data_IF_483826032776
#
_entry.id   IF_483826032776
#
_cell.length_a   1.000
_cell.length_b   1.000
_cell.length_c   1.000
_cell.angle_alpha   90.00
_cell.angle_beta   90.00
_cell.angle_gamma   90.00
#
_symmetry.space_group_name_H-M   'P 1'
#
loop_
_entity.id
_entity.type
_entity.pdbx_description
1 polymer ?
#
# COMPACT_ATOMS: atom_id res chain seq x y z
N UNK A 1 -8.76 23.30 9.92
CA UNK A 1 -9.68 22.11 9.05
C UNK A 1 -8.81 21.85 8.46
N UNK A 2 -8.61 20.23 8.93
CA UNK A 2 -7.98 19.36 7.69
C UNK A 2 -6.82 19.53 7.57
N UNK A 3 -5.65 19.01 7.47
CA UNK A 3 -4.71 19.05 6.85
C UNK A 3 -4.94 17.79 6.25
N UNK A 4 -5.02 18.57 4.92
CA UNK A 4 -5.30 17.73 3.35
C UNK A 4 -3.46 16.85 3.15
N UNK A 5 -3.42 15.67 3.35
CA UNK A 5 -2.40 15.21 3.10
C UNK A 5 -2.15 14.91 1.88
N UNK A 6 -1.10 15.80 1.45
CA UNK A 6 -0.49 16.17 -0.06
C UNK A 6 0.11 15.15 -0.54
N UNK A 7 0.08 14.09 -0.54
CA UNK A 7 1.30 12.85 -1.47
C UNK A 7 0.62 11.76 -1.35
N UNK A 8 0.50 10.78 -1.78
CA UNK A 8 0.09 9.58 -2.36
C UNK A 8 -0.27 8.81 -1.43
N UNK A 9 -0.36 9.11 0.25
CA UNK A 9 -1.21 8.94 1.29
C UNK A 9 -2.71 9.19 0.82
N UNK A 10 -3.24 10.11 0.58
CA UNK A 10 -4.52 10.53 -0.19
C UNK A 10 -5.36 9.79 -0.44
N UNK A 11 -4.68 8.85 -1.18
CA UNK A 11 -5.35 7.66 -1.94
C UNK A 11 -5.66 6.44 -1.03
N UNK A 12 -5.27 6.34 -0.11
CA UNK A 12 -5.32 4.89 1.29
C UNK A 12 -7.08 5.01 1.57
N UNK A 13 -7.69 6.24 1.89
CA UNK A 13 -9.42 6.15 2.01
C UNK A 13 -10.21 5.71 0.97
N UNK A 14 -9.40 6.27 -0.44
CA UNK A 14 -10.06 5.43 -1.40
C UNK A 14 -10.10 4.50 -2.09
N UNK A 15 -8.50 3.65 -1.66
CA UNK A 15 -8.25 2.62 -1.67
C UNK A 15 -9.27 1.38 -0.95
N UNK A 16 -9.10 2.03 0.34
CA UNK A 16 -9.66 0.70 1.35
C UNK A 16 -10.93 0.67 0.95
N UNK A 17 -12.13 2.01 0.90
CA UNK A 17 -13.28 1.60 0.25
C UNK A 17 -13.80 1.30 -1.03
N UNK A 18 -12.76 1.39 -2.11
CA UNK A 18 -13.01 0.58 -3.57
C UNK A 18 -12.37 -0.49 -3.57
N UNK A 19 -11.68 -1.05 -2.44
CA UNK A 19 -11.31 -3.06 -2.35
C UNK A 19 -11.85 -3.73 -1.20
N UNK A 20 -11.85 -2.70 -0.31
CA UNK A 20 -13.01 -3.61 0.73
C UNK A 20 -11.69 -3.78 1.70
N UNK A 21 -10.68 -3.50 1.65
CA UNK A 21 -9.51 -3.62 2.71
C UNK A 21 -8.55 -3.14 2.76
N UNK A 22 -8.10 -3.00 4.42
CA UNK A 22 -7.16 -1.23 4.50
C UNK A 22 -6.18 -1.69 4.39
N UNK A 23 -4.97 -0.53 4.16
CA UNK A 23 -4.18 -0.33 3.68
C UNK A 23 -2.72 -1.25 4.46
N UNK A 24 -2.91 -1.02 5.75
CA UNK A 24 -1.94 -2.04 6.15
C UNK A 24 -1.90 -3.20 5.50
N UNK A 25 -3.19 -3.97 5.20
CA UNK A 25 -3.37 -5.34 4.73
C UNK A 25 -2.69 -5.57 3.27
N UNK A 26 -2.71 -4.49 2.40
CA UNK A 26 -1.55 -4.22 1.29
C UNK A 26 -0.31 -4.27 1.47
N UNK A 27 -0.13 -3.50 2.61
CA UNK A 27 1.31 -3.59 2.82
C UNK A 27 2.01 -4.82 3.24
N UNK A 28 1.33 -5.64 3.95
CA UNK A 28 1.31 -6.63 4.40
C UNK A 28 1.54 -7.53 3.21
N UNK A 29 0.91 -7.99 2.07
CA UNK A 29 0.86 -8.80 1.36
C UNK A 29 2.08 -8.30 0.48
N UNK A 30 2.22 -7.36 -0.03
CA UNK A 30 3.52 -6.51 -0.68
C UNK A 30 4.66 -6.90 0.10
N UNK A 31 4.78 -7.35 1.54
CA UNK A 31 5.83 -7.72 2.30
C UNK A 31 6.22 -9.06 2.26
N UNK A 32 4.87 -10.02 2.39
CA UNK A 32 4.76 -11.27 1.99
C UNK A 32 5.12 -11.75 0.72
N UNK A 33 5.08 -10.87 -0.22
CA UNK A 33 6.00 -11.08 -2.14
C UNK A 33 6.86 -11.24 -1.82
N UNK A 34 7.29 -12.38 -2.87
CA UNK A 34 9.11 -12.52 -3.46
C UNK A 34 8.93 -11.38 -4.13
N UNK A 35 8.40 -10.40 -4.28
CA UNK A 35 9.18 -9.49 -5.25
C UNK A 35 9.45 -8.07 -4.32
N UNK A 36 10.76 -7.38 -4.80
CA UNK A 36 11.40 -6.79 -4.29
C UNK A 36 11.42 -5.42 -4.92
N UNK A 37 11.68 -5.53 -5.97
CA UNK A 37 10.99 -4.56 -7.35
C UNK A 37 10.03 -3.72 -7.02
N UNK A 38 10.15 -2.66 -7.33
CA UNK A 38 8.56 -1.60 -7.23
C UNK A 38 7.55 -1.97 -8.59
N UNK A 39 8.21 -2.01 -9.81
CA UNK A 39 7.75 -1.76 -10.75
C UNK A 39 7.31 -3.26 -10.68
N UNK A 40 7.63 -4.70 -10.33
CA UNK A 40 6.87 -5.94 -10.49
C UNK A 40 5.89 -5.96 -9.08
N UNK A 41 5.74 -5.26 -7.72
CA UNK A 41 5.41 -5.21 -6.91
C UNK A 41 3.85 -4.45 -7.74
N UNK A 42 4.04 -3.20 -8.67
CA UNK A 42 3.07 -2.45 -9.05
C UNK A 42 2.13 -3.75 -10.30
N UNK A 43 2.87 -4.29 -10.82
CA UNK A 43 2.44 -4.97 -12.22
C UNK A 43 1.35 -6.31 -11.17
N UNK A 44 2.18 -6.87 -10.03
CA UNK A 44 1.79 -7.87 -9.45
C UNK A 44 0.17 -7.30 -8.72
N UNK A 45 0.21 -6.05 -8.39
CA UNK A 45 -0.89 -5.54 -7.53
C UNK A 45 -2.02 -5.25 -8.70
N UNK A 46 -1.77 -5.21 -9.77
CA UNK A 46 -2.34 -5.02 -11.10
C UNK A 46 -2.93 -6.26 -11.37
N UNK A 47 -2.56 -7.12 -11.66
CA UNK A 47 -2.68 -8.26 -12.58
C UNK A 47 -3.54 -9.06 -11.04
N UNK A 48 -2.93 -9.48 -10.18
CA UNK A 48 -3.40 -10.41 -8.74
C UNK A 48 -4.89 -9.37 -8.13
N UNK A 49 -4.89 -8.65 -7.90
CA UNK A 49 -5.70 -7.87 -7.77
C UNK A 49 -6.63 -6.23 -7.95
N UNK A 50 -6.32 -6.43 -9.26
CA UNK A 50 -7.05 -5.53 -10.01
C UNK A 50 -6.81 -4.04 -9.80
N UNK A 51 -6.04 -4.00 -8.85
CA UNK A 51 -5.67 -2.53 -9.08
C UNK A 51 -5.36 -1.47 -10.02
N UNK A 52 -5.76 -0.34 -9.66
CA UNK A 52 -5.28 0.97 -10.72
C UNK A 52 -4.07 1.35 -10.58
N UNK A 53 -3.36 1.96 -11.92
CA UNK A 53 -1.87 1.94 -11.93
C UNK A 53 -1.96 3.31 -10.82
N UNK A 54 -2.13 4.43 -10.29
CA UNK A 54 -1.82 5.21 -9.28
C UNK A 54 -2.16 4.67 -8.14
N UNK A 55 -3.25 3.75 -7.43
CA UNK A 55 -3.40 3.02 -6.45
C UNK A 55 -2.11 2.17 -6.23
N UNK A 56 -2.10 1.25 -6.74
CA UNK A 56 -0.67 0.10 -6.86
C UNK A 56 0.37 1.38 -6.92
N UNK A 57 0.46 1.84 -7.46
CA UNK A 57 1.81 2.94 -7.39
C UNK A 57 1.90 3.37 -5.92
N UNK A 58 0.93 4.61 -5.11
CA UNK A 58 0.66 4.50 -3.95
C UNK A 58 1.20 3.76 -3.01
N UNK A 59 0.44 2.37 -3.20
CA UNK A 59 1.04 1.30 -1.98
C UNK A 59 2.22 1.14 -2.35
N UNK A 60 2.86 0.76 -3.15
CA UNK A 60 4.49 0.27 -3.57
C UNK A 60 5.32 1.37 -2.98
N UNK A 61 5.03 2.44 -3.47
CA UNK A 61 5.98 3.92 -3.03
C UNK A 61 5.86 4.74 -1.93
N UNK A 62 4.68 3.99 -0.93
CA UNK A 62 4.87 4.67 -0.04
C UNK A 62 5.53 3.87 0.86
N UNK A 63 6.90 3.99 1.63
CA UNK A 63 6.54 2.98 2.99
C UNK A 63 5.53 2.71 3.64
N UNK A 64 5.62 1.75 4.33
CA UNK A 64 5.13 0.88 5.71
C UNK A 64 5.28 2.36 6.57
N UNK A 65 3.91 2.70 7.35
CA UNK A 65 4.49 3.47 8.26
C UNK A 65 5.23 1.94 9.55
N UNK A 66 6.64 2.42 9.65
CA UNK A 66 7.51 1.27 10.71
C UNK A 66 6.68 0.97 11.84
N UNK A 67 5.80 -0.51 11.41
CA UNK A 67 5.01 -0.42 12.92
C UNK A 67 5.80 -0.62 13.82
N UNK A 68 6.12 0.34 14.53
CA UNK A 68 7.24 0.25 15.94
C UNK A 68 7.24 -1.36 16.24
N UNK A 69 8.60 -2.15 16.35
CA UNK A 69 8.63 -3.14 16.19
C UNK A 69 8.51 -3.17 17.91
N UNK A 70 7.35 -3.46 18.46
CA UNK A 70 7.11 -3.34 19.67
C UNK A 70 8.14 -4.96 20.49
N UNK A 71 9.12 -4.16 21.16
CA UNK A 71 10.07 -5.06 21.42
C UNK A 71 9.91 -6.72 22.21
N UNK A 72 10.49 -7.65 21.58
CA UNK A 72 10.06 -8.87 22.01
C UNK A 72 11.22 -10.27 22.37
N UNK A 73 11.80 -10.27 23.34
CA UNK A 73 12.96 -10.75 23.66
C UNK A 73 14.56 -11.18 22.70
#
# INVERSE_FOLDING_TARGET
MTEQPKGPASYFPSIEQKYGRPVAEWKDLIRSSPLTRHGELVSWLKAEHGLGHGHANALVATPSPKTAESNGA
#
